data_IF_712692958098
#
_entry.id   IF_712692958098
#
_cell.length_a   1.000
_cell.length_b   1.000
_cell.length_c   1.000
_cell.angle_alpha   90.00
_cell.angle_beta   90.00
_cell.angle_gamma   90.00
#
_symmetry.space_group_name_H-M   'P 1'
#
loop_
_entity.id
_entity.type
_entity.pdbx_description
1 polymer ?
#
# COMPACT_ATOMS: atom_id res chain seq x y z
N UNK A 1 33.13 13.65 -4.07
CA UNK A 1 32.58 12.08 -2.99
C UNK A 1 32.44 11.22 -3.63
N UNK A 2 33.46 10.03 -3.29
CA UNK A 2 32.29 8.94 -3.99
C UNK A 2 31.37 8.12 -3.40
N UNK A 3 30.95 7.21 -3.68
CA UNK A 3 29.51 6.89 -3.55
C UNK A 3 29.63 5.89 -1.81
N UNK A 4 31.28 5.64 -1.51
CA UNK A 4 31.51 4.93 -0.69
C UNK A 4 32.71 5.30 0.35
N UNK A 5 32.24 7.21 0.06
CA UNK A 5 32.61 8.44 1.27
C UNK A 5 34.22 7.99 1.26
N UNK A 6 34.82 7.57 0.62
CA UNK A 6 36.96 7.98 0.31
C UNK A 6 36.14 9.38 -1.74
N UNK A 7 37.30 10.54 -0.85
CA UNK A 7 37.47 11.55 -2.05
C UNK A 7 38.96 11.14 -2.90
N UNK A 8 38.73 11.56 -4.07
CA UNK A 8 39.85 11.25 -4.37
C UNK A 8 41.56 11.92 -4.50
N UNK A 9 41.73 12.25 -3.63
CA UNK A 9 42.43 13.05 -3.18
C UNK A 9 42.83 11.73 -1.65
N UNK A 10 41.97 11.35 -1.15
CA UNK A 10 41.92 9.74 -0.21
C UNK A 10 42.53 9.04 -0.47
N UNK A 11 42.00 8.86 -2.05
CA UNK A 11 42.40 7.50 -2.57
C UNK A 11 44.19 7.79 -2.95
N UNK A 12 44.24 9.03 -3.98
CA UNK A 12 45.83 9.02 -3.98
C UNK A 12 46.92 9.08 -2.44
N UNK A 13 46.22 9.05 -1.82
CA UNK A 13 46.90 8.65 -0.60
C UNK A 13 47.26 7.60 0.06
N UNK A 14 45.85 6.83 0.20
CA UNK A 14 45.82 5.47 -0.12
C UNK A 14 47.07 4.49 -1.16
N UNK A 15 47.33 5.16 -2.79
CA UNK A 15 47.89 4.43 -3.51
C UNK A 15 49.25 4.69 -3.12
N UNK A 16 49.57 5.64 -2.56
CA UNK A 16 50.73 5.89 -2.65
C UNK A 16 51.65 5.64 -0.96
N UNK A 17 50.85 5.14 0.17
CA UNK A 17 51.25 4.45 1.34
C UNK A 17 52.66 3.83 1.13
N UNK A 18 53.44 3.62 2.16
CA UNK A 18 54.47 2.82 2.10
C UNK A 18 53.83 1.44 3.41
N UNK A 19 54.38 0.19 3.52
CA UNK A 19 54.13 -0.94 4.28
C UNK A 19 53.98 -0.25 5.68
N UNK A 20 54.90 0.08 6.01
CA UNK A 20 54.83 1.20 7.73
C UNK A 20 54.05 1.55 8.08
N UNK A 21 53.87 2.82 6.87
CA UNK A 21 52.53 3.27 7.00
C UNK A 21 50.75 3.06 7.34
N UNK A 22 51.01 1.91 6.28
CA UNK A 22 49.93 0.82 6.17
C UNK A 22 49.63 0.24 7.45
N UNK A 23 50.72 -0.35 8.40
CA UNK A 23 50.92 -1.41 9.64
C UNK A 23 50.58 0.38 10.57
N UNK A 24 50.64 1.69 10.43
CA UNK A 24 50.99 2.23 11.29
C UNK A 24 49.43 3.48 11.46
N UNK A 25 49.00 3.16 10.45
CA UNK A 25 47.15 3.21 10.49
C UNK A 25 46.82 2.00 11.13
N UNK A 26 46.70 0.58 10.62
CA UNK A 26 46.03 -0.57 10.83
C UNK A 26 46.23 -0.45 12.73
N UNK A 27 47.37 -0.55 13.04
CA UNK A 27 47.60 -0.80 14.58
C UNK A 27 47.16 0.63 15.39
N UNK A 28 46.46 1.74 14.73
CA UNK A 28 45.90 2.93 15.29
C UNK A 28 44.64 2.70 15.96
N UNK A 29 44.72 3.39 16.97
CA UNK A 29 43.74 2.85 18.84
C UNK A 29 42.55 4.13 18.07
N UNK A 30 42.95 4.78 17.01
CA UNK A 30 41.27 5.86 16.60
C UNK A 30 41.02 5.02 15.49
N UNK A 31 39.56 5.30 15.57
CA UNK A 31 38.69 5.48 14.35
C UNK A 31 38.84 6.30 13.21
N UNK A 32 39.00 5.92 11.66
CA UNK A 32 39.53 6.48 10.85
C UNK A 32 38.54 6.93 10.29
N UNK A 33 37.08 6.16 10.22
CA UNK A 33 35.66 6.48 9.99
C UNK A 33 34.64 6.18 11.14
N UNK A 34 33.71 6.83 10.40
CA UNK A 34 32.46 6.98 11.78
C UNK A 34 31.07 6.68 10.88
N UNK A 35 30.67 5.83 10.93
CA UNK A 35 29.61 5.16 10.05
C UNK A 35 28.23 5.60 10.91
N UNK A 36 27.39 7.06 10.41
CA UNK A 36 26.66 7.67 10.90
C UNK A 36 25.34 7.50 10.52
N UNK A 37 24.30 7.37 11.11
CA UNK A 37 22.40 6.69 10.48
C UNK A 37 22.28 8.78 9.85
N UNK A 38 22.05 8.46 8.45
CA UNK A 38 21.16 9.67 8.12
C UNK A 38 20.10 9.73 8.55
N UNK A 39 19.78 10.82 9.74
CA UNK A 39 18.84 10.67 10.35
C UNK A 39 17.39 11.36 9.77
N UNK A 40 17.53 11.99 8.37
CA UNK A 40 16.67 12.41 7.99
C UNK A 40 16.16 11.95 6.77
N UNK A 41 16.87 10.86 5.96
CA UNK A 41 16.79 9.73 5.13
C UNK A 41 16.33 8.56 5.36
N UNK A 42 16.66 8.66 7.10
CA UNK A 42 16.12 7.13 8.13
C UNK A 42 14.78 7.45 8.05
N UNK A 43 13.90 8.90 8.48
CA UNK A 43 12.58 9.26 8.62
C UNK A 43 11.84 9.14 7.33
N UNK A 44 12.49 9.22 6.19
CA UNK A 44 11.41 9.21 4.76
C UNK A 44 11.58 7.69 4.55
N UNK A 45 12.58 6.96 4.60
CA UNK A 45 12.39 5.30 4.73
C UNK A 45 11.38 4.83 5.70
N UNK A 46 11.24 5.21 6.77
CA UNK A 46 10.10 4.92 7.32
C UNK A 46 8.46 5.19 7.15
N UNK A 47 8.66 6.93 6.55
CA UNK A 47 7.39 7.03 6.25
C UNK A 47 6.78 6.24 5.15
N UNK A 48 7.75 5.66 4.46
CA UNK A 48 7.26 5.04 2.97
C UNK A 48 6.89 3.84 3.72
N UNK A 49 7.63 3.36 4.51
CA UNK A 49 7.82 1.48 5.06
C UNK A 49 6.49 1.61 5.14
N UNK A 50 5.66 2.33 5.99
CA UNK A 50 4.25 2.67 6.91
C UNK A 50 3.58 2.82 6.25
N UNK A 51 4.20 3.74 5.44
CA UNK A 51 2.60 3.95 3.83
C UNK A 51 2.28 2.78 3.38
N UNK A 52 3.68 1.92 2.70
CA UNK A 52 3.55 0.87 2.19
C UNK A 52 2.37 -0.56 3.43
N UNK A 53 3.14 -0.31 3.91
CA UNK A 53 1.97 -1.38 4.80
C UNK A 53 0.38 -0.86 4.92
N UNK A 54 0.28 0.34 5.36
CA UNK A 54 -1.06 0.72 5.30
C UNK A 54 -2.11 0.48 4.27
N UNK A 55 -1.14 0.87 2.71
CA UNK A 55 -1.64 0.23 1.48
C UNK A 55 -2.25 -1.28 1.54
N UNK A 56 -1.00 -1.86 2.25
CA UNK A 56 -0.86 -3.50 2.21
C UNK A 56 -2.11 -3.99 2.98
N UNK A 57 -2.68 -3.22 4.34
CA UNK A 57 -3.39 -3.99 5.13
C UNK A 57 -4.65 -3.38 4.31
N UNK A 58 -4.89 -2.68 3.50
CA UNK A 58 -6.08 -1.94 2.91
C UNK A 58 -6.65 -2.92 1.45
N UNK A 59 -5.47 -3.73 1.83
CA UNK A 59 -6.06 -5.05 0.44
C UNK A 59 -5.98 -5.74 0.44
N UNK A 60 -5.41 -6.23 1.21
CA UNK A 60 -5.93 -7.40 2.25
C UNK A 60 -7.49 -7.66 2.98
N UNK A 61 -7.19 -6.67 3.41
CA UNK A 61 -9.33 -6.31 4.39
C UNK A 61 -10.12 -6.48 2.74
N UNK A 62 -9.52 -5.74 1.72
CA UNK A 62 -10.80 -5.78 0.64
C UNK A 62 -11.07 -7.16 -0.03
N UNK A 63 -9.33 -7.66 -0.11
CA UNK A 63 -9.73 -8.95 -0.80
C UNK A 63 -10.44 -9.97 0.40
N UNK A 64 -10.38 -9.84 1.58
CA UNK A 64 -11.10 -10.50 2.79
C UNK A 64 -12.49 -10.45 2.71
N UNK A 65 -12.74 -9.06 2.21
CA UNK A 65 -14.59 -8.67 1.42
C UNK A 65 -15.07 -9.30 0.38
N UNK A 66 -13.98 -9.68 -0.26
CA UNK A 66 -13.99 -10.08 -1.49
C UNK A 66 -14.23 -9.09 -2.81
N UNK A 67 -13.19 -8.34 -2.37
CA UNK A 67 -13.12 -7.61 -3.55
C UNK A 67 -12.81 -8.16 -5.17
N UNK A 68 -13.01 -7.37 -6.27
CA UNK A 68 -12.62 -8.08 -7.50
C UNK A 68 -11.28 -7.37 -8.09
N UNK A 69 -11.05 -8.48 -9.13
CA UNK A 69 -9.31 -7.74 -9.96
C UNK A 69 -9.63 -6.22 -10.24
N UNK A 70 -10.73 -6.16 -10.88
CA UNK A 70 -11.09 -4.63 -11.62
C UNK A 70 -11.04 -3.67 -10.61
N UNK A 71 -11.43 -3.96 -9.08
CA UNK A 71 -11.44 -3.07 -8.04
C UNK A 71 -10.12 -2.54 -7.86
N UNK A 72 -9.70 -3.17 -7.60
CA UNK A 72 -7.76 -3.39 -6.85
C UNK A 72 -7.12 -2.69 -7.99
N UNK A 73 -7.33 -3.25 -9.29
CA UNK A 73 -6.72 -2.59 -10.59
C UNK A 73 -7.12 -1.22 -10.54
N UNK A 74 -8.23 -0.45 -10.14
CA UNK A 74 -9.08 0.56 -10.14
C UNK A 74 -8.41 1.44 -9.04
N UNK A 75 -8.05 0.93 -8.15
CA UNK A 75 -7.60 1.76 -6.41
C UNK A 75 -6.10 1.93 -6.47
N UNK A 76 -5.60 0.89 -6.96
CA UNK A 76 -3.84 0.41 -7.24
C UNK A 76 -3.46 -0.01 -7.97
N UNK A 77 -3.73 0.08 -8.97
CA UNK A 77 -3.38 -0.55 -10.12
C UNK A 77 -2.66 -1.91 -10.23
N UNK A 78 -3.12 -2.78 -9.53
CA UNK A 78 -3.11 -4.12 -9.07
C UNK A 78 -3.38 -4.95 -10.82
N UNK A 79 -2.66 -5.35 -10.71
CA UNK A 79 -2.05 -6.68 -11.81
C UNK A 79 -2.81 -8.01 -11.54
N UNK A 80 -3.89 -8.68 -12.22
CA UNK A 80 -4.75 -9.99 -12.19
C UNK A 80 -3.34 -10.98 -11.49
N UNK A 81 -2.01 -11.16 -11.99
CA UNK A 81 -1.35 -11.88 -11.45
C UNK A 81 -0.98 -11.60 -10.02
N UNK A 82 -1.03 -10.46 -9.36
CA UNK A 82 -0.35 -9.60 -7.93
C UNK A 82 -1.67 -9.81 -7.22
N UNK A 83 -3.12 -9.78 -8.09
CA UNK A 83 -4.25 -9.95 -7.21
C UNK A 83 -3.71 -11.74 -6.98
N UNK A 84 -3.86 -12.55 -7.67
CA UNK A 84 -3.57 -13.89 -7.43
C UNK A 84 -3.14 -14.54 -6.42
N UNK A 85 -1.74 -13.70 -6.67
CA UNK A 85 -0.77 -14.36 -5.52
C UNK A 85 -0.97 -13.62 -4.27
N UNK A 86 -1.53 -12.64 -3.84
CA UNK A 86 -2.25 -11.90 -2.79
C UNK A 86 -3.32 -12.75 -2.28
N UNK A 87 -4.40 -13.66 -3.16
CA UNK A 87 -5.56 -14.10 -2.54
C UNK A 87 -4.70 -15.39 -2.21
N UNK A 88 -3.62 -15.93 -2.72
CA UNK A 88 -3.03 -17.22 -2.49
C UNK A 88 -2.29 -17.11 -0.84
N UNK A 89 -1.62 -15.91 -0.84
CA UNK A 89 -0.62 -15.43 0.61
C UNK A 89 -2.15 -15.91 1.72
N UNK A 90 -3.13 -14.82 1.84
CA UNK A 90 -4.38 -14.92 2.33
C UNK A 90 -4.82 -15.99 2.29
N UNK A 91 -4.73 -17.37 1.68
CA UNK A 91 -5.91 -18.42 1.82
C UNK A 91 -6.98 -18.20 1.51
N UNK A 92 -7.06 -17.29 0.32
CA UNK A 92 -8.97 -17.11 0.20
C UNK A 92 -9.36 -17.82 -0.86
N UNK A 93 -10.18 -18.83 -0.73
CA UNK A 93 -10.54 -19.87 -1.91
C UNK A 93 -11.42 -19.29 -2.67
N UNK A 94 -11.45 -18.99 -3.93
CA UNK A 94 -12.24 -19.02 -4.72
C UNK A 94 -13.38 -19.71 -5.21
N UNK A 95 -14.65 -18.69 -4.09
CA UNK A 95 -15.66 -19.82 -4.45
C UNK A 95 -16.24 -19.58 -5.84
N UNK A 96 -16.44 -20.80 -6.84
CA UNK A 96 -16.31 -20.88 -7.89
C UNK A 96 -18.32 -20.31 -8.02
N UNK A 97 -18.52 -19.26 -8.67
CA UNK A 97 -19.70 -19.00 -8.99
C UNK A 97 -20.43 -17.54 -9.12
N UNK A 98 -21.31 -17.56 -10.00
CA UNK A 98 -22.01 -15.76 -9.87
C UNK A 98 -22.47 -15.26 -8.16
N UNK A 99 -21.85 -14.65 -7.58
CA UNK A 99 -21.95 -13.98 -6.57
C UNK A 99 -23.56 -13.51 -6.43
N UNK A 100 -24.53 -13.77 -5.41
CA UNK A 100 -25.82 -13.42 -5.92
C UNK A 100 -25.96 -11.95 -5.79
N UNK A 101 -27.08 -11.54 -6.42
CA UNK A 101 -27.19 -10.15 -6.57
C UNK A 101 -28.14 -9.58 -5.34
N UNK A 102 -27.54 -8.66 -4.88
CA UNK A 102 -28.27 -7.74 -3.40
C UNK A 102 -29.73 -8.01 -3.28
N UNK A 103 -30.76 -8.58 -2.26
CA UNK A 103 -31.87 -8.27 -2.63
C UNK A 103 -32.40 -6.73 -2.41
N UNK A 104 -33.51 -6.38 -2.80
CA UNK A 104 -34.31 -5.00 -2.30
C UNK A 104 -34.46 -4.49 -0.86
N UNK A 105 -34.15 -5.47 -0.05
CA UNK A 105 -33.97 -5.04 1.38
C UNK A 105 -32.26 -4.84 1.93
N UNK A 106 -31.16 -5.42 1.09
CA UNK A 106 -29.83 -5.39 1.42
C UNK A 106 -29.48 -4.10 0.59
N UNK A 107 -29.99 -3.67 -0.50
CA UNK A 107 -30.16 -2.58 -1.33
C UNK A 107 -30.16 -1.30 -0.42
N UNK A 108 -31.27 -1.10 0.29
CA UNK A 108 -32.07 -0.33 1.04
C UNK A 108 -31.10 -0.33 2.45
N UNK A 109 -30.56 -1.02 3.08
CA UNK A 109 -29.90 -1.05 3.97
C UNK A 109 -28.58 -0.39 3.76
N UNK A 110 -27.79 -0.52 2.87
CA UNK A 110 -26.38 -0.55 1.86
C UNK A 110 -26.52 1.11 1.91
N UNK A 111 -27.59 1.39 1.35
CA UNK A 111 -27.72 2.83 0.78
C UNK A 111 -28.21 3.76 2.19
N UNK A 112 -28.80 3.50 3.33
CA UNK A 112 -28.70 3.60 3.96
C UNK A 112 -27.42 3.77 5.17
N UNK A 113 -26.14 3.12 5.09
CA UNK A 113 -25.31 3.23 5.72
C UNK A 113 -24.20 4.44 4.66
N UNK A 114 -24.31 4.39 3.35
CA UNK A 114 -23.59 5.17 2.42
C UNK A 114 -24.16 6.57 3.16
N UNK A 115 -25.66 6.51 3.09
CA UNK A 115 -26.42 8.13 3.44
C UNK A 115 -25.43 8.85 4.60
N UNK A 116 -25.05 8.00 5.79
CA UNK A 116 -24.86 8.38 7.08
C UNK A 116 -22.86 8.41 7.35
N UNK A 117 -22.77 8.12 6.27
CA UNK A 117 -21.08 8.60 5.83
C UNK A 117 -20.43 8.94 4.62
N UNK A 118 -21.17 9.08 3.82
CA UNK A 118 -20.79 10.27 2.49
C UNK A 118 -20.15 10.91 3.04
N UNK A 119 -20.67 12.19 3.88
CA UNK A 119 -20.00 13.60 4.03
C UNK A 119 -18.67 13.65 4.60
N UNK A 120 -18.32 12.22 5.37
CA UNK A 120 -17.02 11.86 6.18
C UNK A 120 -15.78 11.90 4.24
N UNK A 121 -16.10 12.63 3.45
CA UNK A 121 -15.01 11.93 2.40
C UNK A 121 -15.58 12.78 0.93
N UNK A 122 -14.02 12.99 0.66
CA UNK A 122 -14.20 13.89 -1.07
C UNK A 122 -14.48 13.45 -2.30
N UNK A 123 -13.50 11.90 -2.30
CA UNK A 123 -14.06 11.18 -3.41
C UNK A 123 -14.02 9.72 -3.40
N UNK A 124 -14.83 9.10 -4.33
CA UNK A 124 -14.91 7.41 -3.82
C UNK A 124 -13.80 6.65 -4.47
N UNK A 125 -13.27 7.26 -5.61
CA UNK A 125 -11.93 7.35 -5.98
C UNK A 125 -10.40 7.04 -5.21
N UNK A 126 -10.87 7.44 -4.01
CA UNK A 126 -9.59 7.51 -3.00
C UNK A 126 -9.43 6.14 -1.86
N UNK A 127 -8.74 6.42 -1.13
CA UNK A 127 -7.96 5.35 -0.44
C UNK A 127 -9.10 5.50 1.07
N UNK A 128 -9.74 6.59 1.44
CA UNK A 128 -10.30 7.11 2.11
C UNK A 128 -12.04 6.48 1.83
N UNK A 129 -12.22 6.24 0.54
CA UNK A 129 -13.83 5.59 -0.31
C UNK A 129 -13.55 4.41 -0.54
N UNK A 130 -12.50 3.03 -0.70
CA UNK A 130 -12.50 2.20 -0.27
C UNK A 130 -12.57 1.82 0.93
N UNK A 131 -11.81 2.80 1.84
CA UNK A 131 -11.81 2.13 3.30
C UNK A 131 -13.20 2.54 3.81
N UNK A 132 -14.48 3.38 3.40
CA UNK A 132 -15.41 3.35 3.51
C UNK A 132 -16.71 1.99 2.78
N UNK A 133 -16.15 1.89 1.97
CA UNK A 133 -16.97 0.79 1.08
C UNK A 133 -16.41 -0.45 1.79
N UNK A 134 -15.02 -0.76 2.16
CA UNK A 134 -15.61 -2.17 3.19
C UNK A 134 -15.72 -1.84 4.04
N UNK A 135 -15.88 -0.78 5.15
CA UNK A 135 -16.95 -0.37 6.48
C UNK A 135 -18.53 -0.68 6.16
N UNK A 136 -19.00 -0.43 4.83
CA UNK A 136 -20.20 -0.48 4.49
C UNK A 136 -20.21 -2.01 4.00
N UNK A 137 -19.61 -2.73 3.25
CA UNK A 137 -19.22 -4.18 2.73
C UNK A 137 -19.70 -4.91 4.74
N UNK A 138 -18.62 -4.19 5.76
CA UNK A 138 -18.68 -4.99 6.72
C UNK A 138 -20.00 -4.81 7.65
N UNK A 139 -20.60 -3.76 7.64
CA UNK A 139 -22.05 -3.34 8.21
C UNK A 139 -22.86 -4.01 7.26
N UNK A 140 -22.93 -4.14 6.32
CA UNK A 140 -23.83 -4.53 5.74
C UNK A 140 -23.88 -6.38 5.47
N UNK A 141 -22.83 -7.10 5.99
CA UNK A 141 -22.25 -8.61 5.87
C UNK A 141 -22.08 -8.49 4.37
N UNK A 142 -21.96 -8.15 3.69
CA UNK A 142 -22.05 -8.59 1.99
C UNK A 142 -20.38 -8.12 1.38
N UNK A 143 -20.70 -8.86 0.25
CA UNK A 143 -19.55 -8.89 -0.26
C UNK A 143 -19.10 -7.33 -1.15
N UNK A 144 -17.87 -7.28 -0.97
CA UNK A 144 -17.39 -5.82 -1.37
C UNK A 144 -17.49 -5.20 -2.39
N UNK A 145 -17.30 -6.39 -3.79
CA UNK A 145 -17.41 -5.96 -5.06
C UNK A 145 -19.27 -5.86 -4.97
N UNK A 146 -20.43 -5.87 -4.59
CA UNK A 146 -21.60 -5.66 -4.76
C UNK A 146 -21.80 -4.80 -4.01
N UNK A 147 -20.91 -4.10 -2.75
CA UNK A 147 -21.61 -2.50 -2.42
C UNK A 147 -20.82 -1.83 -3.42
N UNK A 148 -19.68 -1.92 -3.64
CA UNK A 148 -18.99 -1.09 -4.56
C UNK A 148 -19.87 -0.81 -6.45
N UNK A 149 -20.79 -2.09 -6.54
CA UNK A 149 -21.74 -1.91 -7.40
C UNK A 149 -23.25 -0.60 -7.66
N UNK A 150 -23.56 -0.80 -6.34
CA UNK A 150 -24.54 -0.61 -5.96
C UNK A 150 -24.64 0.91 -4.90
N UNK A 151 -23.14 1.43 -3.99
CA UNK A 151 -23.06 2.54 -4.27
C UNK A 151 -22.71 3.92 -5.11
N UNK A 152 -23.25 4.64 -5.75
CA UNK A 152 -23.40 5.89 -6.63
C UNK A 152 -21.90 5.87 -6.62
N UNK A 153 -21.13 5.35 -7.66
CA UNK A 153 -20.00 6.27 -8.36
C UNK A 153 -20.55 7.84 -9.15
N UNK A 154 -19.79 8.56 -8.30
CA UNK A 154 -20.56 10.32 -8.51
C UNK A 154 -20.59 10.38 -10.53
N UNK A 155 -20.73 9.17 -11.44
CA UNK A 155 -20.91 9.02 -12.66
C UNK A 155 -21.73 8.40 -12.98
N UNK A 156 -23.21 8.10 -12.87
CA UNK A 156 -24.28 7.62 -12.85
C UNK A 156 -24.86 8.25 -13.26
N UNK A 157 -24.75 8.56 -14.66
CA UNK A 157 -26.02 9.41 -15.58
C UNK A 157 -27.46 9.04 -15.37
N UNK A 158 -28.14 10.04 -14.39
CA UNK A 158 -29.59 10.16 -14.17
C UNK A 158 -30.17 10.23 -16.18
N UNK A 159 -30.28 8.57 -16.37
CA UNK A 159 -31.08 8.66 -17.62
C UNK A 159 -31.83 7.27 -17.08
N UNK A 160 -33.36 7.47 -16.38
CA UNK A 160 -34.47 6.79 -17.11
C UNK A 160 -35.40 7.25 -15.58
N UNK A 161 -35.83 8.43 -15.83
CA UNK A 161 -37.58 8.07 -16.57
C UNK A 161 -38.23 9.60 -16.48
#
# INVERSE_FOLDING_TARGET
MFKNGFSEEQLKAINNLSLDEIMDISNSVVSFAKVEINHETFWKLLAIAQANTQQRQIIDRALLLGASIEMLHQYFGLSTSEVSARRQLLGIEEKMGRKAAASDEESTHIWEIWQKYKQKMESLDSQEGLELLCLIAEEGNMNLTVVWKLVPSGNQNISKK
#
